data_IF_304861897580
#
_entry.id   IF_304861897580
#
_cell.length_a   1.000
_cell.length_b   1.000
_cell.length_c   1.000
_cell.angle_alpha   90.00
_cell.angle_beta   90.00
_cell.angle_gamma   90.00
#
_symmetry.space_group_name_H-M   'P 1'
#
loop_
_entity.id
_entity.type
_entity.pdbx_description
1 polymer ?
#
# COMPACT_ATOMS: atom_id res chain seq x y z
N UNK A 1 -5.32 14.97 -12.45
CA UNK A 1 -5.02 15.42 -10.74
C UNK A 1 -3.33 15.73 -10.97
N UNK A 2 -2.51 14.31 -10.72
CA UNK A 2 -1.03 14.48 -10.63
C UNK A 2 -0.16 14.84 -11.64
N UNK A 3 -0.52 15.52 -12.65
CA UNK A 3 -0.10 15.80 -14.22
C UNK A 3 0.32 17.26 -13.84
N UNK A 4 2.35 17.63 -14.06
CA UNK A 4 2.81 18.68 -14.53
C UNK A 4 1.96 19.49 -15.52
N UNK A 5 1.93 19.01 -16.13
CA UNK A 5 0.68 20.18 -17.00
C UNK A 5 -0.31 19.91 -17.36
N UNK A 6 -1.29 20.95 -16.49
CA UNK A 6 -2.49 20.79 -16.14
C UNK A 6 -3.63 20.70 -17.89
N UNK A 7 -2.82 20.66 -19.13
CA UNK A 7 -3.59 21.12 -19.76
C UNK A 7 -4.45 19.89 -20.09
N UNK A 8 -3.03 18.44 -19.30
CA UNK A 8 -3.45 16.85 -19.84
C UNK A 8 -4.71 16.77 -18.71
N UNK A 9 -4.64 17.43 -17.94
CA UNK A 9 -6.20 17.19 -16.84
C UNK A 9 -7.27 17.68 -17.29
N UNK A 10 -7.42 18.46 -18.19
CA UNK A 10 -8.42 19.76 -18.67
C UNK A 10 -8.75 18.50 -19.84
N UNK A 11 -8.16 17.72 -20.36
CA UNK A 11 -8.57 16.86 -21.87
C UNK A 11 -9.72 15.91 -21.03
N UNK A 12 -9.70 15.86 -19.32
CA UNK A 12 -10.24 14.30 -18.79
C UNK A 12 -11.48 15.16 -18.30
N UNK A 13 -12.50 14.03 -18.64
CA UNK A 13 -13.74 14.56 -18.07
C UNK A 13 -14.35 14.31 -16.50
N UNK A 14 -13.41 15.04 -15.67
CA UNK A 14 -13.15 15.10 -13.99
C UNK A 14 -14.31 15.64 -13.72
N UNK A 15 -14.97 15.12 -12.69
CA UNK A 15 -15.88 16.22 -12.05
C UNK A 15 -15.54 16.04 -10.70
N UNK A 16 -16.21 16.20 -9.35
CA UNK A 16 -16.34 16.15 -8.00
C UNK A 16 -17.10 16.28 -6.89
N UNK A 17 -17.60 15.86 -6.09
CA UNK A 17 -18.19 16.14 -4.76
C UNK A 17 -17.52 16.64 -3.49
N UNK A 18 -18.32 17.37 -3.36
CA UNK A 18 -17.82 18.21 -1.45
C UNK A 18 -18.72 17.26 -0.65
N UNK A 19 -18.00 16.75 0.42
CA UNK A 19 -18.43 16.29 1.89
C UNK A 19 -18.33 16.76 3.17
N UNK A 20 -17.58 17.15 3.40
CA UNK A 20 -17.14 17.82 4.22
C UNK A 20 -16.76 19.00 4.41
N UNK A 21 -16.33 19.85 5.56
CA UNK A 21 -15.70 21.04 5.85
C UNK A 21 -14.05 20.75 7.53
N UNK A 22 -13.77 21.30 6.83
CA UNK A 22 -12.26 20.77 7.67
C UNK A 22 -12.07 21.99 8.40
N UNK A 23 -12.31 23.55 8.05
CA UNK A 23 -12.28 24.54 8.76
C UNK A 23 -13.21 25.26 8.56
N UNK A 24 -13.69 25.90 9.52
CA UNK A 24 -15.07 27.23 9.52
C UNK A 24 -14.68 28.05 10.33
N UNK A 25 -13.70 29.33 9.59
CA UNK A 25 -13.43 30.67 10.03
C UNK A 25 -14.46 31.63 9.66
N UNK A 26 -15.22 32.25 10.71
CA UNK A 26 -15.82 33.31 10.81
C UNK A 26 -14.45 34.55 10.77
N UNK A 27 -15.04 35.12 9.58
CA UNK A 27 -13.62 36.45 9.48
C UNK A 27 -14.26 37.66 10.61
N UNK A 28 -14.68 37.44 12.16
CA UNK A 28 -15.04 37.96 12.51
C UNK A 28 -13.73 38.78 13.99
N UNK A 29 -12.61 37.47 13.96
CA UNK A 29 -10.98 37.46 14.96
C UNK A 29 -10.07 38.52 13.99
N UNK A 30 -10.74 39.81 13.97
CA UNK A 30 -9.53 40.75 14.11
C UNK A 30 -10.27 42.24 14.70
N UNK A 31 -11.84 42.53 15.13
CA UNK A 31 -11.90 43.38 16.05
C UNK A 31 -13.30 43.89 16.88
N UNK A 32 -13.53 42.23 17.60
CA UNK A 32 -14.66 41.96 17.94
C UNK A 32 -14.67 42.36 19.34
N UNK A 33 -14.67 43.33 20.38
CA UNK A 33 -14.73 43.69 21.82
C UNK A 33 -15.76 42.40 22.46
N UNK A 34 -15.09 42.75 24.04
CA UNK A 34 -15.84 42.03 24.88
C UNK A 34 -17.34 41.47 25.32
N UNK A 35 -18.26 42.10 23.84
CA UNK A 35 -19.83 41.79 24.35
C UNK A 35 -20.62 41.44 23.24
N UNK A 36 -20.11 40.38 22.48
CA UNK A 36 -21.40 39.50 21.65
C UNK A 36 -20.86 38.24 21.73
N UNK A 37 -22.09 36.98 22.47
CA UNK A 37 -21.86 35.83 22.36
C UNK A 37 -22.30 35.91 20.30
N UNK A 38 -21.54 35.28 19.71
CA UNK A 38 -22.24 34.44 18.57
C UNK A 38 -21.46 33.66 17.95
N UNK A 39 -21.04 32.36 18.34
CA UNK A 39 -20.04 31.44 17.77
C UNK A 39 -21.01 31.08 16.70
N UNK A 40 -21.88 31.55 16.19
CA UNK A 40 -22.98 30.71 15.30
C UNK A 40 -23.40 30.97 13.83
N UNK A 41 -22.67 30.89 12.84
CA UNK A 41 -22.70 30.86 11.52
C UNK A 41 -22.18 29.37 11.02
N UNK A 42 -21.63 28.37 11.74
CA UNK A 42 -21.39 26.74 11.04
C UNK A 42 -22.81 26.29 11.61
N UNK A 43 -23.20 25.33 10.32
CA UNK A 43 -24.68 24.38 10.38
C UNK A 43 -24.32 23.60 11.94
N UNK A 44 -25.55 23.57 12.47
CA UNK A 44 -24.73 22.40 13.48
C UNK A 44 -24.92 21.23 13.18
N UNK A 45 -25.54 21.03 11.95
CA UNK A 45 -25.34 19.77 11.41
C UNK A 45 -24.23 19.53 10.37
N UNK A 46 -23.84 18.14 10.16
CA UNK A 46 -23.39 17.61 9.07
C UNK A 46 -24.40 17.81 7.78
N UNK A 47 -25.99 17.10 7.69
CA UNK A 47 -26.59 17.55 7.09
C UNK A 47 -26.17 19.35 6.19
N UNK A 48 -26.76 20.28 7.62
CA UNK A 48 -26.69 21.59 7.06
C UNK A 48 -25.61 22.00 6.71
N UNK A 49 -24.36 21.16 6.13
CA UNK A 49 -23.10 21.90 5.15
C UNK A 49 -23.40 21.66 4.16
N UNK A 50 -24.33 21.10 3.90
CA UNK A 50 -24.31 20.80 1.96
C UNK A 50 -25.62 22.01 1.26
N UNK A 51 -26.23 22.36 2.53
CA UNK A 51 -27.09 23.78 2.52
C UNK A 51 -26.31 25.11 1.99
N UNK A 52 -24.98 25.02 2.72
CA UNK A 52 -23.85 26.00 2.91
C UNK A 52 -23.02 25.51 1.23
N UNK A 53 -22.96 24.13 0.90
CA UNK A 53 -22.23 24.15 -0.57
C UNK A 53 -22.97 24.56 -1.62
N UNK A 54 -24.87 23.83 -1.64
CA UNK A 54 -25.18 24.45 -2.72
C UNK A 54 -25.23 26.00 -2.88
N UNK A 55 -25.21 26.81 -1.89
CA UNK A 55 -25.46 28.52 -1.47
C UNK A 55 -23.71 28.88 -1.91
N UNK A 56 -22.52 28.44 -2.15
CA UNK A 56 -21.25 28.89 -2.74
C UNK A 56 -21.33 28.21 -4.03
N UNK A 57 -22.07 27.11 -4.74
CA UNK A 57 -22.35 26.62 -6.17
C UNK A 57 -21.47 25.49 -6.12
N UNK A 58 -20.76 25.06 -4.53
CA UNK A 58 -19.73 23.78 -4.73
C UNK A 58 -20.95 22.12 -5.17
N UNK A 59 -20.33 21.40 -6.62
CA UNK A 59 -21.37 20.50 -6.49
C UNK A 59 -21.01 19.28 -5.21
N UNK A 60 -22.83 18.71 -4.91
CA UNK A 60 -22.38 17.85 -4.12
C UNK A 60 -23.42 16.45 -4.87
N UNK A 61 -23.32 15.66 -3.82
CA UNK A 61 -23.98 14.07 -4.37
C UNK A 61 -25.78 14.55 -4.01
N UNK A 62 -26.15 14.22 -5.03
CA UNK A 62 -27.89 13.92 -4.26
C UNK A 62 -28.47 12.73 -3.56
N UNK A 63 -27.41 12.12 -3.45
CA UNK A 63 -27.59 11.11 -2.66
C UNK A 63 -27.25 10.64 -0.85
N UNK A 64 -27.92 11.34 -0.59
CA UNK A 64 -27.89 12.03 0.77
C UNK A 64 -29.14 12.12 1.73
N UNK A 65 -29.22 10.82 2.86
CA UNK A 65 -30.54 10.81 3.51
C UNK A 65 -30.30 11.12 5.21
N UNK A 66 -30.86 11.94 5.73
CA UNK A 66 -31.17 11.44 6.98
C UNK A 66 -31.79 10.80 7.58
N UNK A 67 -30.83 9.90 8.60
CA UNK A 67 -31.98 8.81 9.27
C UNK A 67 -31.87 8.48 10.51
N UNK A 68 -32.59 8.12 11.41
CA UNK A 68 -33.20 8.64 12.93
C UNK A 68 -32.25 7.44 13.70
N UNK A 69 -31.56 6.12 13.06
CA UNK A 69 -31.41 4.89 13.73
C UNK A 69 -30.35 4.06 12.59
N UNK A 70 -29.74 3.33 13.45
CA UNK A 70 -29.17 2.23 12.57
C UNK A 70 -29.55 1.32 11.40
N UNK A 71 -30.65 1.08 11.79
CA UNK A 71 -31.74 0.48 10.75
C UNK A 71 -31.48 1.47 9.50
N UNK A 72 -32.01 2.34 9.39
CA UNK A 72 -32.05 3.25 8.37
C UNK A 72 -30.99 3.62 7.69
N UNK A 73 -29.82 3.69 8.52
CA UNK A 73 -28.22 3.62 7.98
C UNK A 73 -28.04 2.28 7.16
N UNK A 74 -28.82 1.10 7.71
CA UNK A 74 -28.06 0.26 7.03
C UNK A 74 -29.09 -0.11 5.71
N UNK A 75 -30.56 0.51 5.76
CA UNK A 75 -31.19 -0.03 4.80
C UNK A 75 -30.96 1.34 3.67
N UNK A 76 -30.30 2.48 4.01
CA UNK A 76 -29.72 3.20 3.00
C UNK A 76 -28.37 2.61 2.33
N UNK A 77 -27.85 2.44 3.22
CA UNK A 77 -26.82 1.39 2.79
C UNK A 77 -26.80 0.57 1.36
N UNK A 78 -27.88 -0.72 1.75
CA UNK A 78 -28.78 -1.56 1.03
C UNK A 78 -29.25 -0.90 -0.12
N UNK A 79 -29.81 0.07 -0.35
CA UNK A 79 -30.64 0.98 -1.44
C UNK A 79 -29.65 1.69 -2.38
N UNK A 80 -28.54 1.89 -1.91
CA UNK A 80 -27.35 2.44 -2.62
C UNK A 80 -26.23 0.84 -3.25
N UNK A 81 -26.18 -0.17 -2.98
CA UNK A 81 -26.08 -1.07 -2.84
C UNK A 81 -26.58 -1.87 -4.55
N UNK A 82 -28.05 -1.62 -3.87
CA UNK A 82 -28.91 -2.11 -5.26
C UNK A 82 -28.78 -1.37 -6.50
N UNK A 83 -28.62 -0.23 -6.24
CA UNK A 83 -28.62 1.20 -7.54
C UNK A 83 -26.99 1.01 -8.03
N UNK A 84 -25.99 0.04 -7.23
CA UNK A 84 -24.92 0.72 -7.39
C UNK A 84 -24.20 0.66 -8.69
N UNK A 85 -24.98 -0.75 -9.96
CA UNK A 85 -24.24 -0.53 -11.16
C UNK A 85 -25.21 -0.03 -11.85
N UNK A 86 -26.02 0.99 -11.64
CA UNK A 86 -26.65 2.23 -12.24
C UNK A 86 -26.27 3.41 -12.32
N UNK A 87 -25.17 3.62 -11.15
CA UNK A 87 -24.60 4.78 -11.15
C UNK A 87 -23.54 5.17 -12.26
N UNK A 88 -23.51 6.71 -12.98
CA UNK A 88 -22.93 7.29 -13.58
C UNK A 88 -21.06 7.10 -12.92
N UNK A 89 -20.90 7.04 -12.18
CA UNK A 89 -19.84 6.98 -11.34
C UNK A 89 -19.38 5.10 -10.10
N UNK A 90 -18.60 5.32 -10.13
CA UNK A 90 -18.20 4.31 -9.33
C UNK A 90 -18.28 4.65 -7.48
N UNK A 91 -18.94 3.65 -7.04
CA UNK A 91 -19.01 3.41 -5.15
C UNK A 91 -18.87 2.36 -4.58
N UNK A 92 -18.04 2.54 -3.79
CA UNK A 92 -17.12 1.12 -2.94
C UNK A 92 -18.20 1.04 -1.55
N UNK A 93 -19.23 2.31 -1.42
CA UNK A 93 -20.19 1.66 0.05
C UNK A 93 -20.70 3.20 0.27
N UNK A 94 -20.88 3.45 1.11
CA UNK A 94 -21.96 4.36 2.04
C UNK A 94 -20.65 5.29 3.02
N UNK A 95 -20.94 6.28 3.35
CA UNK A 95 -20.10 6.54 5.12
C UNK A 95 -21.44 7.09 5.50
N UNK A 96 -21.43 6.66 6.82
CA UNK A 96 -22.79 6.62 7.55
C UNK A 96 -21.79 7.88 8.54
N UNK A 97 -22.43 9.23 9.41
CA UNK A 97 -21.80 10.17 9.99
C UNK A 97 -23.14 10.34 10.90
N UNK A 98 -22.60 10.94 11.81
CA UNK A 98 -23.37 11.20 13.32
C UNK A 98 -24.05 12.96 12.79
N UNK A 99 -25.04 13.01 12.81
CA UNK A 99 -25.42 14.16 11.97
C UNK A 99 -25.24 15.72 12.86
N UNK A 100 -25.50 15.46 14.13
CA UNK A 100 -25.22 16.25 15.44
C UNK A 100 -23.56 16.76 15.29
N UNK A 101 -22.88 17.87 15.54
CA UNK A 101 -21.46 18.66 15.14
C UNK A 101 -21.04 18.95 16.64
N UNK A 102 -22.07 18.96 17.50
CA UNK A 102 -21.26 18.95 19.07
C UNK A 102 -20.79 17.42 19.33
N UNK A 103 -22.15 17.11 19.28
CA UNK A 103 -21.54 15.12 19.23
C UNK A 103 -20.37 14.49 18.35
N UNK A 104 -19.96 15.64 17.30
CA UNK A 104 -19.09 15.09 16.65
C UNK A 104 -17.50 15.23 17.27
N UNK A 105 -17.34 16.48 17.52
CA UNK A 105 -16.73 17.08 18.44
C UNK A 105 -16.48 16.57 20.05
N UNK A 106 -17.18 16.12 20.79
CA UNK A 106 -17.33 15.77 21.96
C UNK A 106 -16.60 14.03 21.40
N UNK A 107 -16.97 13.40 20.45
CA UNK A 107 -16.18 12.07 19.92
C UNK A 107 -15.15 12.21 19.72
N UNK A 108 -14.54 13.23 18.88
CA UNK A 108 -12.98 13.30 18.36
C UNK A 108 -12.45 12.55 17.29
N UNK A 109 -11.43 12.45 17.57
CA UNK A 109 -11.01 11.54 16.72
C UNK A 109 -9.98 10.52 17.20
N UNK A 110 -9.37 9.29 16.53
CA UNK A 110 -7.89 8.73 16.51
C UNK A 110 -7.17 9.12 16.21
N UNK A 111 -5.39 8.46 16.08
CA UNK A 111 -4.63 9.26 15.13
C UNK A 111 -4.91 8.65 13.68
N UNK A 112 -5.95 8.14 12.95
CA UNK A 112 -5.49 8.04 12.09
C UNK A 112 -7.69 8.19 11.63
N UNK A 113 -8.36 8.49 12.10
CA UNK A 113 -9.48 8.32 12.03
C UNK A 113 -10.64 9.05 13.03
N UNK A 114 -11.53 9.77 12.37
CA UNK A 114 -12.65 10.13 13.76
C UNK A 114 -13.13 9.64 14.03
N UNK A 115 -14.17 9.23 15.52
CA UNK A 115 -14.71 8.15 16.09
C UNK A 115 -16.18 8.76 15.35
N UNK A 116 -16.56 9.46 14.99
CA UNK A 116 -18.03 9.70 14.76
C UNK A 116 -18.76 9.53 13.12
N UNK A 117 -17.35 9.00 12.36
CA UNK A 117 -17.80 8.84 11.05
C UNK A 117 -17.42 7.43 10.74
N UNK A 118 -17.80 6.56 9.56
CA UNK A 118 -18.02 5.03 9.53
C UNK A 118 -18.35 4.46 8.24
N UNK A 119 -16.85 4.04 7.03
CA UNK A 119 -16.97 4.17 5.73
C UNK A 119 -17.70 2.66 5.91
N UNK A 120 -19.31 2.47 5.16
CA UNK A 120 -19.70 0.87 5.64
C UNK A 120 -19.64 0.64 4.06
N UNK A 121 -18.40 -0.38 3.87
CA UNK A 121 -18.10 -0.94 2.49
C UNK A 121 -19.29 -2.24 2.15
N UNK A 122 -19.06 -1.58 0.27
CA UNK A 122 -20.03 -2.97 -0.31
C UNK A 122 -19.31 -3.81 -0.26
N UNK A 123 -19.68 -5.39 -0.23
CA UNK A 123 -19.07 -6.32 -0.76
C UNK A 123 -18.54 -6.44 -2.02
N UNK A 124 -17.41 -6.79 -2.39
CA UNK A 124 -16.38 -6.61 -3.02
C UNK A 124 -16.75 -7.06 -4.07
N UNK A 125 -16.94 -6.36 -5.39
CA UNK A 125 -16.80 -7.26 -6.68
C UNK A 125 -15.98 -8.18 -6.62
N UNK A 126 -16.63 -9.75 -7.07
CA UNK A 126 -15.56 -10.86 -7.62
C UNK A 126 -16.19 -12.06 -8.81
N UNK A 127 -15.04 -12.03 -9.24
CA UNK A 127 -15.27 -13.21 -10.47
C UNK A 127 -14.71 -14.06 -10.42
N UNK A 128 -14.86 -15.16 -11.34
CA UNK A 128 -14.72 -16.39 -11.25
C UNK A 128 -13.76 -16.97 -12.02
N UNK A 129 -12.43 -17.26 -11.97
CA UNK A 129 -11.41 -17.36 -13.54
C UNK A 129 -10.71 -18.70 -12.94
N UNK A 130 -10.28 -19.26 -14.21
CA UNK A 130 -9.30 -20.71 -14.10
C UNK A 130 -8.06 -20.14 -13.66
N UNK A 131 -6.85 -21.09 -12.81
CA UNK A 131 -5.47 -21.00 -12.15
C UNK A 131 -4.59 -21.30 -12.90
N UNK A 132 -4.40 -20.96 -14.00
CA UNK A 132 -3.34 -21.24 -15.29
C UNK A 132 -1.99 -21.65 -14.56
N UNK A 133 -1.16 -20.97 -13.38
CA UNK A 133 -0.30 -21.38 -13.17
C UNK A 133 -0.58 -21.03 -11.55
N UNK A 134 0.82 -21.83 -10.75
CA UNK A 134 1.33 -21.01 -9.56
C UNK A 134 2.90 -20.51 -9.68
N UNK A 135 3.02 -19.58 -8.96
CA UNK A 135 4.16 -19.22 -9.05
C UNK A 135 4.44 -18.51 -7.21
N UNK A 136 6.06 -19.06 -6.99
CA UNK A 136 6.17 -18.56 -5.37
C UNK A 136 7.41 -17.50 -5.87
N UNK A 137 6.93 -16.51 -5.33
CA UNK A 137 8.04 -15.40 -4.99
C UNK A 137 8.61 -15.46 -4.32
N UNK A 138 10.04 -14.70 -4.07
CA UNK A 138 10.86 -14.80 -2.92
C UNK A 138 11.05 -13.15 -2.80
N UNK A 139 10.45 -12.82 -1.55
CA UNK A 139 10.50 -11.70 -0.48
C UNK A 139 11.71 -11.64 -0.20
N UNK A 140 12.27 -9.88 0.28
CA UNK A 140 13.44 -9.92 0.68
C UNK A 140 13.64 -10.14 1.63
N UNK A 141 12.85 -10.77 2.83
CA UNK A 141 13.33 -11.38 3.99
C UNK A 141 13.38 -12.87 3.68
N UNK A 142 13.55 -13.26 2.48
CA UNK A 142 13.11 -14.84 1.75
C UNK A 142 11.82 -14.92 1.73
N UNK A 143 10.78 -14.69 2.36
CA UNK A 143 9.23 -15.05 2.34
C UNK A 143 8.88 -15.88 1.26
N UNK A 144 8.79 -16.85 1.11
CA UNK A 144 8.28 -17.78 -0.28
C UNK A 144 6.79 -17.15 0.08
N UNK A 145 5.74 -16.29 -0.75
CA UNK A 145 4.64 -15.80 -1.38
C UNK A 145 3.66 -16.44 -2.47
N UNK A 146 3.02 -17.39 -2.63
CA UNK A 146 2.55 -18.14 -3.44
C UNK A 146 1.16 -17.13 -4.23
N UNK A 147 1.59 -17.28 -5.64
CA UNK A 147 0.46 -16.09 -6.41
C UNK A 147 0.04 -17.10 -7.34
N UNK A 148 -1.41 -17.34 -7.40
CA UNK A 148 -1.99 -17.83 -8.40
C UNK A 148 -1.84 -16.40 -10.12
N UNK A 149 -1.10 -17.34 -10.82
CA UNK A 149 -1.35 -16.50 -12.58
C UNK A 149 -2.64 -17.49 -12.85
N UNK A 150 -3.78 -16.65 -13.14
CA UNK A 150 -5.10 -16.33 -13.72
C UNK A 150 -5.45 -15.98 -15.05
N UNK A 151 -6.04 -16.95 -15.80
CA UNK A 151 -6.97 -16.79 -17.01
C UNK A 151 -7.17 -15.08 -17.00
N UNK A 152 -6.98 -13.95 -17.52
CA UNK A 152 -7.76 -12.45 -16.85
C UNK A 152 -9.10 -12.25 -17.15
N UNK A 153 -9.15 -11.80 -15.79
CA UNK A 153 -10.75 -11.30 -15.87
C UNK A 153 -10.92 -9.92 -15.51
N UNK A 154 -12.02 -9.35 -15.64
CA UNK A 154 -12.07 -8.47 -15.25
C UNK A 154 -13.25 -8.69 -13.90
N UNK A 155 -12.61 -7.97 -12.50
CA UNK A 155 -12.46 -7.09 -11.34
C UNK A 155 -13.31 -6.27 -11.18
N UNK A 156 -14.38 -5.55 -11.34
CA UNK A 156 -14.36 -4.20 -11.29
C UNK A 156 -14.22 -3.33 -11.89
N UNK A 157 -13.92 -3.59 -13.64
CA UNK A 157 -13.58 -2.58 -14.19
C UNK A 157 -12.12 -2.86 -14.81
N UNK A 158 -10.92 -3.05 -13.94
CA UNK A 158 -9.76 -3.88 -14.13
C UNK A 158 -9.81 -4.90 -14.14
N UNK A 159 -8.31 -6.13 -15.33
CA UNK A 159 -8.47 -7.15 -15.47
C UNK A 159 -7.54 -6.91 -14.53
N UNK A 160 -7.73 -8.32 -13.89
CA UNK A 160 -6.71 -9.34 -12.87
C UNK A 160 -6.65 -9.92 -13.40
N UNK A 161 -4.98 -10.15 -13.92
CA UNK A 161 -4.15 -11.66 -14.65
C UNK A 161 -3.45 -12.32 -13.33
N UNK A 162 -3.36 -12.04 -12.27
CA UNK A 162 -2.86 -12.45 -10.65
C UNK A 162 -3.21 -12.77 -9.02
N UNK A 163 -3.13 -13.39 -8.32
CA UNK A 163 -3.84 -12.85 -7.22
C UNK A 163 -2.85 -13.77 -5.70
N UNK A 164 -2.71 -13.19 -4.81
CA UNK A 164 -1.97 -13.99 -3.81
C UNK A 164 -2.85 -14.83 -3.39
N UNK A 165 -2.13 -16.05 -3.01
CA UNK A 165 -2.51 -17.32 -2.07
C UNK A 165 -1.71 -17.27 -0.88
N UNK A 166 -1.65 -16.07 -0.58
CA UNK A 166 -0.77 -15.58 1.19
C UNK A 166 0.14 -16.01 1.74
N UNK A 167 0.64 -17.89 1.68
CA UNK A 167 1.15 -18.42 1.90
C UNK A 167 0.93 -20.32 1.65
N UNK A 168 1.73 -20.84 2.16
CA UNK A 168 1.60 -22.27 1.76
C UNK A 168 0.26 -22.88 2.93
N UNK A 169 0.58 -22.62 3.78
CA UNK A 169 -1.44 -23.03 4.73
C UNK A 169 -2.49 -22.70 4.31
N UNK A 170 -2.52 -21.76 3.51
CA UNK A 170 -3.68 -21.44 2.61
C UNK A 170 -3.65 -21.96 1.28
N UNK A 171 -2.95 -22.49 0.37
CA UNK A 171 -3.30 -23.26 -0.36
C UNK A 171 -3.56 -24.73 0.21
N UNK A 172 -3.03 -25.14 1.48
CA UNK A 172 -3.59 -26.73 1.96
C UNK A 172 -4.47 -26.51 2.59
N UNK A 173 -5.31 -25.06 2.79
CA UNK A 173 -6.95 -24.93 3.43
C UNK A 173 -7.70 -24.87 2.10
N UNK A 174 -7.41 -24.19 1.04
CA UNK A 174 -7.84 -24.11 -0.27
C UNK A 174 -8.10 -24.99 -0.78
N UNK A 175 -6.98 -25.92 -0.99
CA UNK A 175 -6.93 -27.11 -1.56
C UNK A 175 -6.75 -26.21 -2.66
N UNK A 176 -6.45 -25.63 -3.37
CA UNK A 176 -6.05 -24.94 -4.91
C UNK A 176 -4.68 -26.17 -5.65
N UNK A 177 -5.86 -25.97 -6.56
CA UNK A 177 -4.21 -26.48 -8.11
C UNK A 177 -4.53 -25.68 -8.93
N UNK A 178 -3.58 -25.98 -9.98
CA UNK A 178 -3.57 -25.35 -11.08
C UNK A 178 -4.68 -26.65 -12.10
N UNK A 179 -5.48 -25.22 -13.03
CA UNK A 179 -6.42 -25.93 -13.71
C UNK A 179 -7.98 -25.64 -12.92
N UNK A 180 -7.52 -25.59 -11.57
CA UNK A 180 -9.22 -25.13 -10.64
C UNK A 180 -9.75 -23.88 -11.33
N UNK A 181 -11.00 -23.48 -10.70
CA UNK A 181 -11.58 -22.59 -11.01
C UNK A 181 -11.60 -21.80 -9.53
N UNK A 182 -11.26 -20.59 -9.50
CA UNK A 182 -11.37 -19.51 -8.03
C UNK A 182 -12.09 -18.34 -8.50
N UNK A 183 -13.12 -18.23 -7.26
CA UNK A 183 -13.64 -17.03 -7.31
C UNK A 183 -11.98 -15.89 -6.47
N UNK A 184 -12.40 -14.71 -7.59
CA UNK A 184 -11.05 -13.66 -7.06
C UNK A 184 -12.36 -12.79 -6.85
N UNK A 185 -11.61 -11.46 -5.72
CA UNK A 185 -12.21 -9.98 -5.56
C UNK A 185 -10.98 -9.09 -5.29
N UNK A 186 -11.07 -7.88 -5.26
CA UNK A 186 -10.14 -6.94 -4.83
C UNK A 186 -10.10 -6.75 -3.60
N UNK A 187 -9.10 -6.96 -2.55
CA UNK A 187 -9.53 -6.01 -0.99
C UNK A 187 -8.87 -4.69 -1.21
N UNK A 188 -9.98 -4.00 -0.58
CA UNK A 188 -9.52 -2.59 -0.45
C UNK A 188 -9.71 -1.90 -1.97
N UNK A 189 -9.92 -2.56 -2.65
CA UNK A 189 -9.54 -2.14 -4.55
C UNK A 189 -8.05 -2.22 -4.86
N UNK A 190 -7.06 -3.17 -4.40
CA UNK A 190 -5.65 -2.48 -4.95
C UNK A 190 -5.51 -4.38 -4.89
N UNK A 191 -5.98 -5.02 -3.85
CA UNK A 191 -4.81 -6.22 -3.95
C UNK A 191 -5.91 -7.40 -4.21
N UNK A 192 -5.46 -8.67 -5.30
CA UNK A 192 -6.59 -9.12 -5.82
C UNK A 192 -5.78 -10.53 -5.04
N UNK A 193 -7.43 -11.03 -4.19
CA UNK A 193 -7.36 -12.34 -3.80
C UNK A 193 -8.00 -13.98 -3.89
N UNK A 194 -8.05 -14.91 -3.83
CA UNK A 194 -8.21 -16.07 -3.41
C UNK A 194 -9.33 -16.46 -2.58
N UNK A 195 -10.20 -15.86 -2.25
CA UNK A 195 -11.46 -16.89 -0.97
C UNK A 195 -11.20 -18.14 -1.05
N UNK A 196 -11.58 -18.72 -2.76
CA UNK A 196 -12.17 -20.26 -2.43
C UNK A 196 -11.97 -20.46 -3.83
N UNK A 197 -11.83 -22.18 -3.53
CA UNK A 197 -11.66 -22.71 -5.35
C UNK A 197 -13.88 -22.92 -5.17
N UNK A 198 -14.04 -22.33 -6.27
CA UNK A 198 -15.56 -22.33 -6.97
C UNK A 198 -15.48 -23.72 -7.73
N UNK A 199 -14.69 -24.69 -8.21
CA UNK A 199 -14.48 -25.63 -9.21
C UNK A 199 -13.64 -26.31 -9.08
N UNK A 200 -13.25 -27.58 -7.93
CA UNK A 200 -12.26 -28.33 -8.12
C UNK A 200 -12.07 -28.87 -9.86
N UNK A 201 -11.34 -28.97 -10.55
CA UNK A 201 -10.73 -29.54 -11.77
C UNK A 201 -9.76 -30.83 -11.42
N UNK A 202 -8.76 -30.02 -10.44
CA UNK A 202 -7.07 -30.71 -10.47
C UNK A 202 -7.38 -32.08 -9.75
N UNK A 203 -6.13 -33.07 -9.54
CA UNK A 203 -6.15 -33.84 -8.31
C UNK A 203 -5.31 -33.35 -7.66
N UNK A 204 -6.08 -33.54 -5.98
CA UNK A 204 -4.95 -32.96 -5.08
C UNK A 204 -4.57 -31.52 -4.87
N UNK A 205 -3.28 -31.07 -3.82
CA UNK A 205 -3.73 -29.67 -3.70
C UNK A 205 -2.35 -29.44 -4.55
N UNK A 206 -2.00 -28.33 -4.81
CA UNK A 206 -0.57 -27.38 -5.68
C UNK A 206 0.77 -27.92 -4.60
N UNK A 207 1.69 -28.80 -4.86
CA UNK A 207 2.65 -28.75 -3.39
C UNK A 207 3.70 -27.92 -4.18
N UNK A 208 3.76 -26.82 -2.81
CA UNK A 208 4.56 -25.82 -2.51
C UNK A 208 5.80 -26.54 -2.20
N UNK A 209 6.78 -26.00 -3.05
CA UNK A 209 8.12 -26.43 -3.31
C UNK A 209 8.88 -26.45 -2.18
N UNK A 210 9.92 -27.85 -1.98
CA UNK A 210 10.87 -27.83 -1.21
C UNK A 210 12.15 -27.16 -0.84
N UNK A 211 12.38 -26.76 -1.74
CA UNK A 211 13.70 -25.62 -2.19
C UNK A 211 12.92 -24.34 -2.98
N UNK A 212 13.96 -23.40 -2.48
CA UNK A 212 14.09 -22.10 -3.58
C UNK A 212 13.74 -21.93 -4.70
N UNK A 213 12.66 -21.48 -5.70
CA UNK A 213 12.67 -21.43 -6.66
C UNK A 213 13.28 -20.74 -7.41
N UNK A 214 14.32 -19.85 -6.99
CA UNK A 214 15.48 -18.84 -7.50
C UNK A 214 16.51 -19.69 -7.48
N UNK A 215 17.16 -19.95 -5.91
CA UNK A 215 18.10 -20.29 -5.69
C UNK A 215 18.72 -21.18 -4.95
N UNK A 216 17.63 -22.59 -5.33
CA UNK A 216 17.76 -24.21 -4.45
C UNK A 216 17.83 -24.28 -3.43
N UNK A 217 18.07 -23.11 -2.44
CA UNK A 217 18.13 -23.20 -1.24
C UNK A 217 16.94 -23.88 -0.62
N UNK A 218 17.58 -25.07 0.62
CA UNK A 218 16.34 -25.48 1.57
C UNK A 218 15.70 -24.46 2.16
N UNK A 219 13.74 -24.48 1.79
CA UNK A 219 12.64 -23.99 2.50
C UNK A 219 12.80 -24.04 3.97
N UNK A 220 12.90 -23.24 4.64
CA UNK A 220 12.07 -23.59 6.31
C UNK A 220 10.46 -22.86 6.37
N UNK A 221 10.05 -23.60 7.25
CA UNK A 221 8.50 -23.30 7.59
C UNK A 221 8.45 -23.00 8.97
N UNK A 222 7.99 -21.62 8.84
CA UNK A 222 7.32 -20.96 10.26
C UNK A 222 5.47 -20.61 10.64
N UNK A 223 5.38 -21.60 11.00
CA UNK A 223 3.89 -21.57 11.03
C UNK A 223 3.39 -21.71 9.85
N UNK A 224 2.19 -20.75 9.48
CA UNK A 224 1.95 -20.87 8.27
C UNK A 224 2.91 -21.25 6.99
N UNK A 225 3.93 -20.38 7.21
CA UNK A 225 4.58 -18.99 6.36
C UNK A 225 6.01 -19.71 6.14
N UNK A 226 6.43 -19.97 4.71
CA UNK A 226 7.61 -20.26 4.23
C UNK A 226 8.69 -19.49 4.05
N UNK A 227 10.23 -19.57 4.12
CA UNK A 227 11.05 -19.04 4.02
C UNK A 227 12.54 -19.72 3.33
N UNK A 228 13.00 -18.72 2.33
CA UNK A 228 13.98 -19.29 1.44
C UNK A 228 15.09 -18.83 2.28
N UNK A 229 16.26 -19.68 2.61
CA UNK A 229 17.52 -20.11 3.47
C UNK A 229 18.70 -19.09 3.01
N UNK A 230 18.90 -19.36 1.68
CA UNK A 230 19.48 -18.63 1.15
C UNK A 230 20.23 -16.93 1.78
N UNK A 231 19.71 -16.33 2.16
CA UNK A 231 19.49 -15.10 2.18
C UNK A 231 20.58 -13.99 0.83
N UNK A 232 21.31 -13.11 1.84
CA UNK A 232 22.19 -12.50 0.10
C UNK A 232 22.68 -13.28 -0.94
N UNK A 233 23.04 -14.86 -0.48
CA UNK A 233 23.31 -15.50 -1.77
C UNK A 233 22.16 -15.57 -2.47
N UNK A 234 20.95 -15.90 -2.33
CA UNK A 234 19.64 -15.84 -3.13
C UNK A 234 20.05 -14.13 -3.83
N UNK A 235 19.84 -14.40 -5.37
CA UNK A 235 19.64 -13.33 -6.11
C UNK A 235 18.43 -12.53 -5.80
N UNK A 236 17.17 -13.06 -5.50
CA UNK A 236 16.18 -12.11 -5.49
C UNK A 236 15.90 -11.31 -4.13
N UNK A 237 16.83 -12.16 -3.03
CA UNK A 237 16.83 -11.58 -1.46
C UNK A 237 18.17 -10.41 -1.87
N UNK A 238 18.89 -10.79 -2.69
CA UNK A 238 20.15 -9.57 -2.31
C UNK A 238 19.83 -8.21 -3.41
N UNK A 239 18.62 -8.43 -4.47
CA UNK A 239 18.14 -7.30 -5.63
C UNK A 239 16.96 -6.60 -4.73
N UNK A 240 16.22 -7.19 -3.92
CA UNK A 240 15.75 -6.77 -3.50
C UNK A 240 16.14 -5.73 -2.03
N UNK A 241 17.02 -6.73 -1.21
CA UNK A 241 17.83 -5.58 -0.42
C UNK A 241 18.40 -4.53 -0.67
N UNK A 242 19.47 -4.73 -1.82
CA UNK A 242 20.06 -3.54 -2.82
C UNK A 242 18.50 -2.36 -2.35
N UNK A 243 17.68 -2.39 -3.30
CA UNK A 243 16.58 -1.88 -3.41
C UNK A 243 15.92 -1.01 -2.45
N UNK A 244 15.97 -2.01 -1.57
CA UNK A 244 15.02 -1.64 0.19
C UNK A 244 16.48 -0.10 0.50
N UNK A 245 17.62 -0.96 0.56
CA UNK A 245 18.81 0.06 0.69
C UNK A 245 18.93 1.44 0.25
N UNK A 246 18.53 1.58 -0.76
CA UNK A 246 18.75 2.77 -1.87
C UNK A 246 17.26 3.53 -1.58
N UNK A 247 16.37 3.34 -0.94
CA UNK A 247 14.69 3.51 -1.00
C UNK A 247 15.37 5.23 0.15
N UNK A 248 13.81 6.07 -0.65
CA UNK A 248 14.02 7.44 0.07
C UNK A 248 13.86 7.24 1.96
N UNK A 249 13.25 6.15 2.57
CA UNK A 249 12.96 5.99 4.20
C UNK A 249 14.53 5.16 4.56
N UNK A 250 15.13 4.84 3.64
CA UNK A 250 16.29 4.49 4.23
C UNK A 250 17.48 5.05 3.63
N UNK A 251 18.73 5.24 2.89
CA UNK A 251 19.65 5.76 2.42
C UNK A 251 19.48 6.76 1.42
N UNK A 252 18.32 6.77 0.89
CA UNK A 252 17.74 8.12 -0.11
C UNK A 252 18.96 7.98 -1.26
N UNK A 253 19.24 6.43 -2.08
CA UNK A 253 20.13 6.85 -3.31
C UNK A 253 19.58 6.85 -4.40
N UNK A 254 19.47 7.70 -5.08
CA UNK A 254 18.80 7.47 -6.57
C UNK A 254 19.48 7.04 -7.74
N UNK A 255 18.64 6.23 -8.84
CA UNK A 255 18.88 5.67 -9.42
C UNK A 255 19.72 4.32 -9.22
N UNK A 256 19.12 3.48 -8.47
CA UNK A 256 18.82 2.07 -8.36
C UNK A 256 17.74 1.23 -7.92
N UNK A 257 16.98 1.85 -9.09
CA UNK A 257 16.03 0.73 -9.30
C UNK A 257 16.07 -0.56 -10.28
N UNK A 258 14.95 -1.22 -10.16
CA UNK A 258 14.79 -3.06 -10.21
C UNK A 258 15.72 -3.09 -11.05
N UNK A 259 15.69 -3.14 -12.23
CA UNK A 259 16.34 -3.11 -13.92
C UNK A 259 17.69 -2.89 -13.64
N UNK A 260 18.29 -1.61 -12.63
CA UNK A 260 19.55 -1.08 -12.86
C UNK A 260 20.41 -2.43 -11.57
N UNK A 261 19.65 -2.64 -10.43
CA UNK A 261 20.39 -3.52 -9.64
C UNK A 261 20.56 -4.93 -10.59
N UNK A 262 19.05 -5.54 -11.06
CA UNK A 262 19.48 -6.73 -11.98
C UNK A 262 20.38 -6.68 -13.01
N UNK A 263 20.59 -6.13 -13.39
CA UNK A 263 22.17 -5.11 -14.62
C UNK A 263 23.59 -5.58 -13.62
N UNK A 264 23.17 -4.71 -12.25
CA UNK A 264 24.65 -4.65 -11.93
C UNK A 264 24.59 -6.35 -10.96
N UNK A 265 23.75 -7.28 -10.44
CA UNK A 265 24.31 -8.29 -10.33
C UNK A 265 24.35 -8.95 -11.61
N UNK A 266 24.29 -9.33 -12.73
CA UNK A 266 24.03 -10.22 -13.51
C UNK A 266 25.40 -9.50 -14.45
N UNK A 267 26.08 -8.60 -14.22
CA UNK A 267 27.45 -8.38 -14.34
C UNK A 267 28.57 -8.71 -13.50
N UNK A 268 27.92 -9.05 -12.08
CA UNK A 268 28.99 -9.44 -11.81
C UNK A 268 29.37 -8.30 -10.06
N UNK A 269 28.65 -7.25 -10.52
CA UNK A 269 28.94 -6.46 -9.96
C UNK A 269 28.60 -5.79 -8.78
N UNK A 270 28.01 -6.19 -8.31
CA UNK A 270 27.17 -6.26 -6.64
C UNK A 270 26.51 -7.78 -6.42
N UNK A 271 27.37 -8.36 -5.19
CA UNK A 271 26.94 -9.53 -4.85
C UNK A 271 26.74 -9.31 -3.94
N UNK A 272 26.67 -8.07 -2.95
CA UNK A 272 27.03 -7.82 -1.52
C UNK A 272 26.27 -6.63 -1.34
N UNK A 273 25.42 -6.13 -0.27
CA UNK A 273 25.59 -4.27 0.02
C UNK A 273 26.54 -3.69 0.13
N UNK A 274 27.97 -4.08 0.78
CA UNK A 274 29.24 -3.59 0.54
C UNK A 274 29.77 -3.33 -0.75
N UNK A 275 29.90 -3.90 -1.98
CA UNK A 275 29.59 -3.72 -3.10
C UNK A 275 29.38 -2.42 -4.23
N UNK A 276 28.33 -1.97 -3.54
CA UNK A 276 27.98 -1.03 -4.01
C UNK A 276 28.73 0.04 -4.10
N UNK A 277 29.05 0.26 -3.00
CA UNK A 277 30.64 1.35 -2.16
C UNK A 277 32.28 1.12 -3.49
N UNK A 278 31.98 0.04 -3.95
CA UNK A 278 33.25 -0.07 -4.66
C UNK A 278 32.56 0.44 -6.33
N UNK A 279 31.55 0.25 -6.72
CA UNK A 279 31.37 0.96 -7.95
C UNK A 279 31.93 1.87 -8.90
N UNK A 280 32.32 1.64 -10.00
CA UNK A 280 32.92 3.03 -10.91
C UNK A 280 32.40 3.09 -11.65
N UNK A 281 32.48 4.36 -12.27
CA UNK A 281 32.09 5.26 -13.42
C UNK A 281 32.76 3.91 -14.76
N UNK A 282 33.44 3.92 -14.90
CA UNK A 282 34.09 3.05 -16.31
C UNK A 282 33.43 1.58 -16.32
N UNK A 283 32.76 1.07 -14.84
CA UNK A 283 32.64 -0.13 -15.05
C UNK A 283 30.50 0.02 -15.29
N UNK A 284 30.27 0.96 -14.52
CA UNK A 284 28.81 1.35 -14.90
C UNK A 284 28.65 1.88 -17.00
N UNK A 285 29.26 2.42 -17.32
CA UNK A 285 29.36 2.61 -18.54
C UNK A 285 29.40 1.94 -19.70
N UNK A 286 29.86 1.00 -19.18
CA UNK A 286 30.23 -0.50 -19.98
C UNK A 286 28.88 -1.42 -20.35
N UNK A 287 27.51 -1.10 -19.31
CA UNK A 287 26.34 -1.84 -18.96
C UNK A 287 25.52 -0.92 -20.33
N UNK A 288 24.65 -1.37 -20.95
CA UNK A 288 23.60 -0.58 -21.57
C UNK A 288 22.59 0.00 -21.05
N UNK A 289 22.44 1.08 -21.22
CA UNK A 289 20.99 2.08 -20.81
C UNK A 289 22.05 2.99 -19.50
N UNK A 290 23.46 3.05 -19.46
CA UNK A 290 24.36 3.76 -18.35
C UNK A 290 24.49 5.26 -19.49
N UNK A 291 24.41 6.47 -19.07
CA UNK A 291 25.49 7.41 -19.50
C UNK A 291 25.97 8.06 -18.11
N UNK A 292 27.49 8.46 -18.89
CA UNK A 292 28.53 9.01 -17.77
C UNK A 292 27.92 9.59 -16.88
N UNK A 293 26.77 11.13 -17.00
CA UNK A 293 25.82 11.46 -15.79
C UNK A 293 25.41 11.09 -15.12
N UNK A 294 24.52 9.47 -15.53
CA UNK A 294 23.73 9.17 -14.59
C UNK A 294 24.81 7.89 -13.59
N UNK A 295 25.92 7.53 -14.19
CA UNK A 295 26.92 6.63 -13.18
C UNK A 295 27.70 7.34 -12.70
N UNK A 296 27.61 8.84 -12.61
CA UNK A 296 28.58 9.96 -11.41
C UNK A 296 27.45 10.26 -10.67
N UNK A 297 26.08 10.56 -10.78
CA UNK A 297 25.15 10.68 -9.50
C UNK A 297 25.02 9.34 -9.28
N UNK A 298 25.20 8.76 -9.61
CA UNK A 298 25.02 7.06 -8.56
C UNK A 298 26.26 6.89 -7.44
N UNK A 299 27.48 7.44 -8.35
CA UNK A 299 28.88 6.87 -7.19
C UNK A 299 28.65 8.17 -6.37
N UNK A 300 28.29 9.37 -6.60
CA UNK A 300 28.16 10.77 -5.81
C UNK A 300 26.77 10.30 -4.42
N UNK A 301 25.92 9.63 -5.35
CA UNK A 301 25.04 9.19 -3.92
C UNK A 301 25.36 8.13 -3.07
N UNK A 302 26.51 7.28 -3.55
CA UNK A 302 26.90 6.20 -2.84
C UNK A 302 27.98 6.90 -1.89
N UNK A 303 28.67 7.76 -2.31
CA UNK A 303 29.72 7.95 -1.44
C UNK A 303 29.04 9.15 -0.41
N UNK A 304 28.02 9.95 -1.05
CA UNK A 304 27.65 10.30 0.53
C UNK A 304 26.99 10.00 1.32
N UNK A 305 26.45 8.41 1.24
CA UNK A 305 25.59 7.55 2.13
C UNK A 305 26.98 6.67 2.77
N UNK A 306 28.03 6.61 2.55
CA UNK A 306 29.23 6.08 3.34
C UNK A 306 29.10 6.31 5.03
N UNK A 307 28.94 7.90 5.07
CA UNK A 307 28.29 8.11 6.63
C UNK A 307 26.98 8.34 7.22
N UNK A 308 25.52 7.62 6.60
CA UNK A 308 24.07 8.16 7.45
C UNK A 308 23.89 8.53 8.81
N UNK A 309 22.75 8.52 9.14
CA UNK A 309 22.50 8.81 10.57
C UNK A 309 22.15 7.40 10.70
N UNK A 310 22.56 7.45 12.27
CA UNK A 310 21.68 5.44 12.68
C UNK A 310 20.30 4.91 12.41
N UNK A 311 19.58 5.97 12.54
CA UNK A 311 18.24 5.68 12.22
C UNK A 311 17.99 4.67 10.15
N UNK A 312 18.62 6.07 9.55
CA UNK A 312 19.09 5.45 8.15
C UNK A 312 19.59 4.45 8.50
N UNK A 313 20.79 3.84 8.57
CA UNK A 313 21.41 3.08 8.42
C UNK A 313 21.05 1.27 8.98
N UNK A 314 19.78 1.91 9.59
CA UNK A 314 19.07 0.68 10.42
C UNK A 314 18.07 0.62 9.95
N UNK A 315 17.23 1.30 9.57
CA UNK A 315 16.20 1.41 8.58
C UNK A 315 16.83 -0.09 7.14
N UNK A 316 17.90 0.91 7.17
CA UNK A 316 18.29 -0.01 5.14
C UNK A 316 18.88 -1.16 5.27
N UNK A 317 19.66 -1.75 6.67
CA UNK A 317 19.73 -2.94 6.80
C UNK A 317 18.23 -4.06 6.56
N UNK A 318 17.71 -3.52 7.08
CA UNK A 318 16.28 -4.41 6.75
C UNK A 318 15.70 -5.71 7.41
N UNK A 319 16.28 -5.38 8.48
CA UNK A 319 16.59 -6.31 9.80
C UNK A 319 15.04 -6.53 10.11
N UNK A 320 14.44 -7.81 10.60
CA UNK A 320 13.36 -8.08 10.29
C UNK A 320 12.48 -7.30 11.61
N UNK A 321 10.84 -6.78 11.67
CA UNK A 321 10.60 -5.69 12.02
C UNK A 321 10.86 -4.24 12.53
N UNK A 322 11.93 -4.23 12.06
CA UNK A 322 12.50 -2.71 12.05
C UNK A 322 12.19 -2.05 10.92
N UNK A 323 11.44 -1.35 11.11
CA UNK A 323 10.84 -0.28 9.96
C UNK A 323 11.52 1.31 10.45
N UNK A 324 11.45 1.78 9.06
CA UNK A 324 11.91 3.55 9.40
C UNK A 324 11.28 4.17 10.65
N UNK A 325 10.18 3.93 11.60
CA UNK A 325 9.94 4.09 12.54
C UNK A 325 10.65 3.36 13.43
N UNK A 326 10.99 2.04 13.76
CA UNK A 326 11.44 1.73 14.95
C UNK A 326 12.78 2.40 14.79
N UNK A 327 13.57 2.24 13.56
CA UNK A 327 15.01 2.16 13.09
C UNK A 327 15.35 3.91 13.81
N UNK A 328 14.27 4.83 13.86
CA UNK A 328 14.42 6.18 14.93
C UNK A 328 14.31 5.84 16.08
N UNK A 329 13.20 5.70 16.26
CA UNK A 329 13.39 5.25 18.24
C UNK A 329 14.50 4.16 18.53
N UNK A 330 14.84 3.21 18.08
CA UNK A 330 16.40 2.38 18.41
C UNK A 330 17.68 3.86 18.36
N UNK A 331 17.77 4.13 17.03
CA UNK A 331 18.63 5.14 17.28
C UNK A 331 18.68 6.61 18.34
N UNK A 332 17.25 6.44 18.66
CA UNK A 332 17.79 7.88 19.88
C UNK A 332 17.28 7.16 20.89
N UNK A 333 17.05 6.12 21.34
CA UNK A 333 17.46 5.16 22.62
C UNK A 333 19.25 4.93 22.44
N UNK A 334 19.56 4.29 21.73
CA UNK A 334 20.79 3.99 21.92
C UNK A 334 21.92 4.69 21.33
N UNK A 335 22.02 5.82 20.63
CA UNK A 335 22.87 7.00 20.35
C UNK A 335 23.87 6.62 19.17
N UNK A 336 24.12 5.31 19.22
CA UNK A 336 25.63 4.53 18.59
C UNK A 336 25.41 3.16 17.93
N UNK A 337 25.98 2.74 16.85
CA UNK A 337 25.72 1.52 16.21
C UNK A 337 26.30 0.50 17.21
N UNK A 338 27.84 0.82 18.28
CA UNK A 338 28.08 -0.13 19.31
C UNK A 338 27.21 -0.58 20.03
N UNK A 339 26.35 0.57 20.65
CA UNK A 339 25.37 0.51 21.68
C UNK A 339 24.07 -0.56 21.45
N UNK A 340 23.78 -0.49 20.27
CA UNK A 340 22.83 -1.65 19.25
C UNK A 340 23.30 -3.00 19.60
N UNK A 341 24.62 -3.12 19.30
CA UNK A 341 25.20 -4.43 18.78
C UNK A 341 25.66 -5.06 20.40
N UNK A 342 25.87 -3.97 21.36
CA UNK A 342 26.13 -4.71 22.81
C UNK A 342 24.51 -4.55 23.87
N UNK A 343 23.22 -4.52 22.65
CA UNK A 343 22.34 -4.90 23.67
C UNK A 343 22.12 -6.08 24.10
N UNK A 344 21.42 -6.31 25.14
CA UNK A 344 21.18 -7.71 25.42
C UNK A 344 19.88 -7.74 25.40
N UNK A 345 19.47 -8.82 25.42
CA UNK A 345 17.83 -9.41 25.10
C UNK A 345 17.33 -8.93 26.57
N UNK A 346 16.19 -8.21 26.63
CA UNK A 346 15.90 -7.96 28.10
C UNK A 346 14.55 -8.88 28.71
#
# INVERSE_FOLDING_TARGET
LRQLDPAVVAERPLDVFFFDVLAWEDGSDAAASAWSASTDHRPATNRGQFDAFDAFGLPRTDRIEVVDDIDGAIDYRDRVLDARDRLNYAVDGVVIKVDDRAACEALGSTSRAPRWAFAYKFPPRTATTAVEAITVQVGRTGRLTPVAELDPVDVGGVTVSRATLHNPAEIEALGVNVGDRVRIYRAGDVIPYVPEVVEKRSEGTYAFPETCPVCDAPVERDGPLAFCTGGLGCPEQLERAVEHWARRDALDIEGLGPERVEQLREAGLVESLPDLYDLTVPALVELEGWGETSAENLITALDDARNPPLDRFLAGLGIPDVGATTARALATHFGSLDAVLDADAA
#
